data_IF_543837629203
#
_entry.id   IF_543837629203
#
_cell.length_a   1.000
_cell.length_b   1.000
_cell.length_c   1.000
_cell.angle_alpha   90.00
_cell.angle_beta   90.00
_cell.angle_gamma   90.00
#
_symmetry.space_group_name_H-M   'P 1'
#
loop_
_entity.id
_entity.type
_entity.pdbx_description
1 polymer ?
#
# COMPACT_ATOMS: atom_id res chain seq x y z
N UNK A 1 1.86 30.34 23.28
CA UNK A 1 0.50 29.49 23.24
C UNK A 1 0.76 27.75 22.83
N UNK A 2 2.24 27.78 23.07
CA UNK A 2 2.24 26.12 23.35
C UNK A 2 2.25 25.68 24.66
N UNK A 3 2.93 26.15 25.73
CA UNK A 3 2.70 25.88 27.11
C UNK A 3 1.53 25.25 27.63
N UNK A 4 0.29 25.75 27.28
CA UNK A 4 -1.05 24.89 27.77
C UNK A 4 -1.35 23.72 26.93
N UNK A 5 -0.52 23.97 25.48
CA UNK A 5 -0.75 22.30 25.24
C UNK A 5 0.12 21.53 25.90
N UNK A 6 0.98 21.32 26.61
CA UNK A 6 1.94 20.35 27.32
C UNK A 6 1.14 20.02 28.23
N UNK A 7 0.67 21.10 28.86
CA UNK A 7 0.22 21.12 30.89
C UNK A 7 -1.19 20.06 29.89
N UNK A 8 -2.15 20.53 29.52
CA UNK A 8 -3.37 19.32 28.63
C UNK A 8 -2.97 18.40 28.65
N UNK A 9 -1.85 17.66 27.83
CA UNK A 9 -1.24 16.57 27.55
C UNK A 9 -0.95 15.48 28.88
N UNK A 10 -0.31 15.98 29.64
CA UNK A 10 -0.21 15.46 30.92
C UNK A 10 -1.34 15.46 32.10
N UNK A 11 -2.33 16.37 31.98
CA UNK A 11 -3.47 16.35 32.49
C UNK A 11 -4.56 14.97 32.15
N UNK A 12 -4.62 14.64 31.00
CA UNK A 12 -5.36 13.40 30.21
C UNK A 12 -4.01 12.55 30.79
N UNK A 13 -3.12 12.20 30.51
CA UNK A 13 -2.28 11.18 31.10
C UNK A 13 -2.49 10.90 32.85
N UNK A 14 -2.98 11.84 33.34
CA UNK A 14 -3.28 11.45 34.86
C UNK A 14 -4.93 10.95 35.10
N UNK A 15 -5.63 11.69 34.40
CA UNK A 15 -6.93 10.58 34.34
C UNK A 15 -7.61 9.66 34.06
N UNK A 16 -7.15 9.22 32.91
CA UNK A 16 -6.91 7.69 32.06
C UNK A 16 -5.92 6.56 32.56
N UNK A 17 -6.45 5.58 33.55
CA UNK A 17 -5.55 4.59 34.05
C UNK A 17 -4.97 3.74 32.73
N UNK A 18 -5.74 3.49 31.77
CA UNK A 18 -6.08 2.64 30.42
C UNK A 18 -4.88 3.61 29.34
N UNK A 19 -4.67 4.81 29.22
CA UNK A 19 -3.57 5.19 28.81
C UNK A 19 -2.18 5.38 29.26
N UNK A 20 -2.28 5.21 30.43
CA UNK A 20 -1.21 5.41 31.00
C UNK A 20 -0.68 3.89 30.99
N UNK A 21 -1.25 2.84 30.81
CA UNK A 21 -1.21 1.41 30.80
C UNK A 21 -0.52 1.20 29.51
N UNK A 22 -0.94 2.29 28.52
CA UNK A 22 -0.61 1.68 27.02
C UNK A 22 0.96 2.42 26.24
N UNK A 23 0.78 3.67 27.63
CA UNK A 23 2.35 4.58 27.51
C UNK A 23 3.41 3.69 28.05
N UNK A 24 3.04 3.15 29.54
CA UNK A 24 3.92 2.37 30.08
C UNK A 24 3.94 0.92 29.19
N UNK A 25 3.69 0.39 28.71
CA UNK A 25 3.36 -0.48 27.61
C UNK A 25 4.60 -0.35 26.33
N UNK A 26 4.21 0.80 25.97
CA UNK A 26 5.44 1.19 24.88
C UNK A 26 6.50 1.60 25.65
N UNK A 27 6.70 1.53 26.84
CA UNK A 27 8.12 1.90 27.07
C UNK A 27 8.78 0.98 27.87
N UNK A 28 8.29 -0.64 27.70
CA UNK A 28 8.91 -1.85 28.36
C UNK A 28 9.62 -2.27 27.19
N UNK A 29 9.79 -2.18 26.06
CA UNK A 29 10.25 -2.45 24.52
C UNK A 29 12.16 -1.71 24.93
N UNK A 30 12.79 -1.79 25.21
CA UNK A 30 14.15 -1.09 24.09
C UNK A 30 14.17 -0.90 23.67
N UNK A 31 13.73 0.56 22.68
CA UNK A 31 13.99 1.03 21.39
C UNK A 31 15.19 0.18 21.13
N UNK A 32 15.18 -0.10 19.80
CA UNK A 32 16.41 -0.43 18.76
C UNK A 32 17.89 0.73 19.67
N UNK A 33 17.13 2.07 19.79
CA UNK A 33 18.65 2.76 20.24
C UNK A 33 18.77 2.65 21.46
N UNK A 34 17.81 1.91 22.44
CA UNK A 34 18.55 1.68 23.91
C UNK A 34 19.07 0.48 23.98
N UNK A 35 18.49 -0.46 23.59
CA UNK A 35 18.94 -1.67 22.98
C UNK A 35 20.20 -1.94 22.36
N UNK A 36 20.49 -1.07 21.01
CA UNK A 36 22.01 -0.80 20.86
C UNK A 36 22.67 -0.05 21.40
N UNK A 37 22.83 0.52 22.24
CA UNK A 37 23.43 1.95 23.39
C UNK A 37 23.72 0.32 24.26
N UNK A 38 22.37 -0.06 25.00
CA UNK A 38 23.17 -1.56 26.06
C UNK A 38 24.02 -2.10 25.30
N UNK A 39 23.97 -2.89 23.63
CA UNK A 39 24.82 -3.81 23.15
C UNK A 39 26.31 -2.76 23.36
N UNK A 40 26.15 -2.00 22.72
CA UNK A 40 27.38 -0.94 22.34
C UNK A 40 28.10 -0.77 23.34
N UNK A 41 28.07 -0.57 24.64
CA UNK A 41 28.59 0.00 25.94
C UNK A 41 28.99 -1.24 26.69
N UNK A 42 29.07 -2.27 26.10
CA UNK A 42 29.81 -3.96 26.87
C UNK A 42 31.27 -3.96 25.73
N UNK A 43 32.18 -4.99 26.07
CA UNK A 43 33.67 -5.16 25.32
C UNK A 43 32.91 -6.15 24.51
N UNK A 44 31.76 -7.00 24.98
CA UNK A 44 31.47 -7.97 23.73
C UNK A 44 30.10 -8.20 23.97
N UNK A 45 29.18 -7.61 22.50
CA UNK A 45 27.76 -8.02 22.57
C UNK A 45 26.94 -9.21 22.52
N UNK A 46 28.53 -10.26 22.63
CA UNK A 46 27.74 -11.70 22.33
C UNK A 46 27.80 -12.58 23.69
N UNK A 47 28.76 -12.45 24.41
CA UNK A 47 29.31 -12.65 25.57
C UNK A 47 27.80 -13.13 26.84
N UNK A 48 27.19 -13.77 26.49
CA UNK A 48 25.88 -14.45 27.22
C UNK A 48 26.81 -14.72 27.95
N UNK A 49 27.82 -15.29 28.69
CA UNK A 49 28.39 -16.13 29.88
C UNK A 49 28.67 -14.88 30.98
N UNK A 50 28.72 -13.71 30.58
CA UNK A 50 28.79 -12.42 31.78
C UNK A 50 27.39 -11.73 31.61
N UNK A 51 26.50 -11.95 30.74
CA UNK A 51 24.85 -11.56 30.78
C UNK A 51 23.90 -12.25 31.55
N UNK A 52 24.17 -13.70 31.68
CA UNK A 52 23.24 -14.42 32.49
C UNK A 52 24.63 -15.36 33.20
N UNK A 53 24.35 -15.33 34.54
CA UNK A 53 24.96 -16.60 35.14
C UNK A 53 24.90 -17.82 35.06
N UNK A 54 25.41 -18.73 35.24
CA UNK A 54 25.55 -20.14 34.87
C UNK A 54 24.22 -20.50 35.85
N UNK A 55 23.25 -21.51 35.42
CA UNK A 55 22.45 -22.20 36.38
C UNK A 55 23.07 -23.29 37.81
N UNK A 56 22.52 -23.48 38.39
CA UNK A 56 22.70 -24.87 39.29
C UNK A 56 22.54 -26.22 38.20
N UNK A 57 23.57 -26.62 38.73
CA UNK A 57 23.32 -28.04 38.07
C UNK A 57 22.08 -28.84 38.24
N UNK A 58 21.48 -29.28 36.80
CA UNK A 58 20.19 -29.27 36.74
C UNK A 58 18.86 -28.77 36.81
N UNK A 59 19.02 -27.33 37.32
CA UNK A 59 18.02 -26.41 36.64
C UNK A 59 18.60 -25.67 35.50
N UNK A 60 18.85 -26.02 34.67
CA UNK A 60 19.26 -25.34 33.07
C UNK A 60 18.40 -25.31 32.32
N UNK A 61 17.16 -25.94 32.84
CA UNK A 61 16.04 -26.31 31.75
C UNK A 61 14.64 -26.10 32.40
N UNK A 62 15.03 -25.26 33.86
CA UNK A 62 13.96 -24.62 34.47
C UNK A 62 13.40 -23.54 33.68
N UNK A 63 11.61 -23.11 34.42
CA UNK A 63 11.70 -22.13 33.43
C UNK A 63 11.96 -20.71 33.94
N UNK A 64 12.72 -20.52 34.97
CA UNK A 64 13.81 -19.18 34.81
C UNK A 64 15.49 -19.44 34.43
N UNK A 65 15.74 -20.63 33.68
CA UNK A 65 17.09 -20.93 32.83
C UNK A 65 17.39 -19.98 32.22
N UNK A 66 18.75 -20.02 32.23
CA UNK A 66 19.71 -19.41 31.36
C UNK A 66 19.31 -19.39 29.93
N UNK A 67 18.94 -20.67 29.46
CA UNK A 67 18.52 -20.96 27.83
C UNK A 67 17.79 -19.94 27.13
N UNK A 68 16.42 -19.84 28.03
CA UNK A 68 15.52 -19.17 27.87
C UNK A 68 15.22 -18.01 27.25
N UNK A 69 16.24 -17.11 28.41
CA UNK A 69 16.43 -15.81 28.48
C UNK A 69 17.31 -15.09 27.16
N UNK A 70 18.63 -16.51 27.42
CA UNK A 70 19.46 -16.26 25.58
C UNK A 70 18.28 -16.08 25.03
N UNK A 71 17.72 -16.87 24.43
CA UNK A 71 16.52 -17.38 23.37
C UNK A 71 15.50 -15.89 23.04
N UNK A 72 15.06 -15.92 24.47
CA UNK A 72 14.44 -14.55 24.22
C UNK A 72 14.71 -12.79 23.96
N UNK A 73 16.05 -12.91 24.27
CA UNK A 73 17.14 -11.85 23.85
C UNK A 73 17.15 -12.04 22.26
N UNK A 74 17.56 -13.23 21.81
CA UNK A 74 17.83 -12.93 20.09
C UNK A 74 16.79 -13.33 19.73
N UNK A 75 15.97 -13.95 19.97
CA UNK A 75 14.67 -13.63 19.12
C UNK A 75 14.11 -12.65 18.99
N UNK A 76 13.81 -11.58 20.37
CA UNK A 76 13.59 -10.23 20.47
C UNK A 76 14.33 -9.68 19.58
N UNK A 77 15.88 -9.27 19.56
CA UNK A 77 16.59 -9.10 18.13
C UNK A 77 15.93 -8.81 16.99
N UNK A 78 15.88 -9.98 16.35
CA UNK A 78 15.68 -10.54 15.29
C UNK A 78 13.83 -10.27 14.58
N UNK A 79 13.42 -10.24 15.52
CA UNK A 79 12.18 -10.32 15.36
C UNK A 79 11.94 -8.31 15.49
N UNK A 80 12.39 -7.79 16.05
CA UNK A 80 12.29 -6.18 16.16
C UNK A 80 13.04 -5.59 14.62
N UNK A 81 14.27 -6.52 14.33
CA UNK A 81 14.88 -5.89 13.09
C UNK A 81 13.57 -6.59 11.62
N UNK A 82 13.24 -7.66 11.95
CA UNK A 82 12.67 -8.07 10.90
C UNK A 82 11.00 -7.27 10.50
N UNK A 83 11.01 -6.73 11.95
CA UNK A 83 8.91 -6.32 11.98
C UNK A 83 9.28 -4.95 11.35
N UNK A 84 10.46 -4.34 12.23
CA UNK A 84 10.59 -3.00 12.02
C UNK A 84 10.96 -2.33 10.50
N UNK A 85 11.44 -3.35 9.59
CA UNK A 85 11.74 -3.53 7.84
C UNK A 85 10.50 -3.60 7.46
N UNK A 86 9.10 -4.48 7.92
CA UNK A 86 8.41 -4.94 7.73
C UNK A 86 7.28 -3.28 7.71
N UNK A 87 7.52 -3.06 8.71
CA UNK A 87 6.32 -1.91 9.07
C UNK A 87 6.70 -0.56 7.70
N UNK A 88 8.27 -0.19 8.13
CA UNK A 88 8.64 0.86 7.13
C UNK A 88 8.50 0.95 5.99
N UNK A 89 8.46 -0.53 5.43
CA UNK A 89 8.21 -1.22 4.03
C UNK A 89 6.11 -0.88 3.88
N UNK A 90 5.58 -1.31 4.72
CA UNK A 90 4.13 -1.05 4.60
C UNK A 90 3.62 0.50 4.50
N UNK A 91 4.69 1.52 5.77
CA UNK A 91 4.13 2.72 5.42
C UNK A 91 4.52 3.18 4.49
N UNK A 92 5.49 3.42 3.52
CA UNK A 92 6.06 3.83 2.24
C UNK A 92 4.98 3.53 1.42
N UNK A 93 4.54 2.17 1.26
CA UNK A 93 3.49 1.71 0.48
C UNK A 93 2.51 1.96 0.64
N UNK A 94 1.58 2.37 1.80
CA UNK A 94 0.49 2.91 2.09
C UNK A 94 0.25 4.74 1.69
N UNK A 95 1.74 5.20 1.82
CA UNK A 95 1.52 6.79 1.40
C UNK A 95 1.51 6.30 -0.01
N UNK A 96 2.48 5.70 -0.93
CA UNK A 96 2.37 5.75 -2.28
C UNK A 96 0.94 5.47 -2.46
N UNK A 97 -0.13 4.26 -1.68
CA UNK A 97 -1.22 3.87 -2.54
C UNK A 97 -2.24 5.43 -2.37
N UNK A 98 -2.31 5.66 -1.12
CA UNK A 98 -3.04 7.15 -0.86
C UNK A 98 -2.85 8.17 -2.02
N UNK A 99 -1.72 8.45 -2.46
CA UNK A 99 -1.23 9.22 -3.20
C UNK A 99 -1.91 9.41 -4.32
N UNK A 100 -1.34 7.61 -5.23
CA UNK A 100 -1.81 7.00 -6.27
C UNK A 100 -3.10 7.42 -6.25
N UNK A 101 -4.30 7.07 -5.26
CA UNK A 101 -5.74 6.63 -5.35
C UNK A 101 -5.86 7.61 -5.45
N UNK A 102 -5.43 9.24 -4.98
CA UNK A 102 -6.04 10.60 -5.33
C UNK A 102 -5.81 10.81 -6.80
N UNK A 103 -4.30 10.99 -7.55
CA UNK A 103 -4.29 11.27 -8.87
C UNK A 103 -5.42 10.16 -9.57
N UNK A 104 -5.39 8.33 -9.20
CA UNK A 104 -6.74 7.97 -9.96
C UNK A 104 -7.93 8.88 -9.90
N UNK A 105 -8.14 9.24 -8.68
CA UNK A 105 -9.37 9.53 -8.20
C UNK A 105 -9.79 10.86 -9.21
N UNK A 106 -9.11 11.82 -9.48
CA UNK A 106 -9.16 13.05 -10.49
C UNK A 106 -9.71 12.58 -11.46
N UNK A 107 -8.84 11.72 -12.09
CA UNK A 107 -9.04 10.79 -13.72
C UNK A 107 -10.46 10.19 -13.58
N UNK A 108 -10.98 9.54 -13.04
CA UNK A 108 -12.33 8.94 -12.59
C UNK A 108 -13.03 9.70 -12.73
N UNK A 109 -12.73 10.61 -11.62
CA UNK A 109 -14.21 12.19 -11.61
C UNK A 109 -14.23 12.54 -12.43
N UNK A 110 -13.05 12.81 -13.79
CA UNK A 110 -13.43 13.43 -14.83
C UNK A 110 -13.64 12.91 -16.07
N UNK A 111 -13.55 11.31 -16.16
CA UNK A 111 -14.16 10.66 -17.29
C UNK A 111 -15.00 9.57 -16.93
N UNK A 112 -15.48 9.51 -15.69
CA UNK A 112 -17.11 9.41 -15.20
C UNK A 112 -17.98 10.24 -15.67
N UNK A 113 -17.97 11.15 -15.98
CA UNK A 113 -18.95 11.99 -16.72
C UNK A 113 -19.02 11.65 -18.55
N UNK A 114 -18.21 11.12 -18.72
CA UNK A 114 -18.14 10.85 -20.84
C UNK A 114 -19.29 9.58 -20.49
N UNK A 115 -19.37 8.92 -19.44
CA UNK A 115 -20.22 7.73 -19.19
C UNK A 115 -21.69 8.32 -19.27
N UNK A 116 -21.97 9.32 -18.96
CA UNK A 116 -23.58 9.97 -18.89
C UNK A 116 -23.50 10.58 -20.22
N UNK A 117 -24.81 11.27 -20.74
CA UNK A 117 -25.18 12.11 -21.66
C UNK A 117 -24.74 13.72 -21.18
N UNK A 118 -24.16 13.81 -22.28
CA UNK A 118 -23.15 15.15 -22.32
C UNK A 118 -24.40 16.26 -23.10
N UNK A 119 -25.25 16.85 -21.76
CA UNK A 119 -26.50 18.00 -22.47
C UNK A 119 -25.90 19.14 -23.09
N UNK A 120 -24.90 19.05 -22.68
CA UNK A 120 -24.05 20.67 -23.84
C UNK A 120 -24.29 20.25 -25.21
N UNK A 121 -23.62 19.42 -25.32
CA UNK A 121 -23.50 18.68 -27.16
C UNK A 121 -24.79 18.70 -27.39
N UNK A 122 -25.80 18.15 -26.63
CA UNK A 122 -27.15 17.70 -27.32
C UNK A 122 -27.38 18.98 -27.51
N UNK A 123 -27.59 20.03 -26.54
CA UNK A 123 -28.09 21.80 -26.61
C UNK A 123 -27.41 22.30 -27.71
N UNK A 124 -25.90 22.09 -27.80
CA UNK A 124 -25.06 22.77 -28.70
C UNK A 124 -25.98 22.47 -30.18
N UNK A 125 -26.26 20.77 -30.19
CA UNK A 125 -26.15 20.60 -31.77
C UNK A 125 -28.22 20.86 -32.12
N UNK A 126 -28.39 20.71 -30.95
CA UNK A 126 -30.12 21.32 -31.11
C UNK A 126 -29.86 23.19 -31.61
N UNK A 127 -29.14 23.83 -31.09
CA UNK A 127 -28.65 24.68 -31.55
C UNK A 127 -28.71 25.08 -32.90
N UNK A 128 -27.96 24.43 -33.64
CA UNK A 128 -26.96 24.37 -35.00
C UNK A 128 -28.18 23.90 -35.64
N UNK A 129 -29.11 22.96 -35.40
CA UNK A 129 -30.29 22.08 -35.79
C UNK A 129 -31.28 23.78 -36.37
N UNK A 130 -31.41 24.03 -35.21
CA UNK A 130 -32.25 25.74 -34.86
C UNK A 130 -31.76 26.68 -35.93
N UNK A 131 -30.38 27.17 -35.88
CA UNK A 131 -29.91 27.99 -36.86
C UNK A 131 -30.11 27.59 -38.09
N UNK A 132 -29.93 26.31 -38.29
CA UNK A 132 -30.22 25.82 -39.92
C UNK A 132 -31.46 25.89 -40.67
N UNK A 133 -32.40 25.81 -39.86
CA UNK A 133 -34.08 25.66 -39.64
C UNK A 133 -33.97 27.49 -40.25
N UNK A 134 -33.63 28.44 -39.53
CA UNK A 134 -33.87 29.65 -39.60
C UNK A 134 -33.19 30.16 -40.87
N UNK A 135 -32.26 29.77 -41.45
CA UNK A 135 -31.19 30.35 -42.56
C UNK A 135 -32.21 29.43 -43.82
N UNK A 136 -32.56 28.51 -43.67
CA UNK A 136 -32.95 27.84 -44.44
C UNK A 136 -34.73 28.12 -45.05
N UNK A 137 -35.05 28.69 -44.03
CA UNK A 137 -36.51 29.47 -43.89
C UNK A 137 -36.38 30.72 -44.82
N UNK A 138 -35.32 31.77 -44.34
CA UNK A 138 -34.60 32.86 -45.18
C UNK A 138 -34.27 32.63 -46.65
N UNK A 139 -33.66 31.71 -46.89
CA UNK A 139 -33.00 31.61 -48.36
C UNK A 139 -34.35 30.62 -49.38
N UNK A 140 -35.46 30.33 -48.67
CA UNK A 140 -36.74 29.96 -49.39
C UNK A 140 -36.69 28.29 -49.29
N UNK A 141 -35.68 27.63 -48.70
CA UNK A 141 -35.53 26.36 -48.80
C UNK A 141 -36.24 25.62 -47.86
N UNK A 142 -36.61 24.64 -48.39
CA UNK A 142 -37.84 23.69 -48.14
C UNK A 142 -37.06 22.59 -46.71
N UNK A 143 -37.75 23.03 -45.47
CA UNK A 143 -37.22 22.62 -44.15
C UNK A 143 -36.94 20.82 -43.79
N UNK A 144 -37.31 20.47 -44.90
CA UNK A 144 -37.45 19.07 -45.40
C UNK A 144 -35.72 18.70 -46.06
N UNK A 145 -35.19 19.77 -46.44
CA UNK A 145 -33.87 19.07 -46.88
C UNK A 145 -32.48 19.54 -45.87
N UNK A 146 -33.50 20.05 -44.51
CA UNK A 146 -32.19 20.18 -43.33
C UNK A 146 -31.94 18.96 -42.84
N UNK A 147 -30.48 18.24 -42.34
CA UNK A 147 -30.47 17.00 -41.71
C UNK A 147 -30.68 17.67 -40.30
N UNK A 148 -31.62 16.39 -39.65
CA UNK A 148 -31.96 16.64 -38.30
C UNK A 148 -31.32 15.92 -37.59
N UNK A 149 -30.69 16.42 -36.32
CA UNK A 149 -30.09 16.46 -35.56
C UNK A 149 -30.30 14.91 -35.02
N UNK A 150 -29.00 14.27 -35.06
CA UNK A 150 -29.29 13.11 -34.49
C UNK A 150 -29.08 12.35 -33.12
N UNK A 151 -28.80 13.52 -32.47
CA UNK A 151 -28.92 13.57 -31.11
C UNK A 151 -30.76 14.48 -30.52
N UNK A 152 -31.25 13.56 -29.64
CA UNK A 152 -32.38 14.24 -29.28
C UNK A 152 -32.56 13.71 -27.45
N UNK A 153 -33.01 14.53 -26.74
CA UNK A 153 -33.28 14.21 -25.17
C UNK A 153 -33.56 13.54 -24.71
N UNK A 154 -33.90 12.27 -25.98
CA UNK A 154 -34.65 10.65 -25.81
C UNK A 154 -34.12 9.79 -26.26
N UNK A 155 -32.94 10.36 -26.77
CA UNK A 155 -32.00 9.23 -27.51
C UNK A 155 -31.21 7.98 -26.40
N UNK A 156 -31.39 6.75 -26.71
CA UNK A 156 -30.88 6.27 -25.64
C UNK A 156 -29.22 6.21 -25.98
N UNK A 157 -28.59 6.83 -24.80
CA UNK A 157 -27.47 7.00 -24.82
C UNK A 157 -26.54 5.50 -24.76
N UNK A 158 -25.31 5.45 -25.63
CA UNK A 158 -25.09 4.16 -25.26
C UNK A 158 -23.42 4.85 -25.28
N UNK A 159 -22.53 4.76 -23.99
CA UNK A 159 -21.22 5.57 -23.98
C UNK A 159 -20.03 4.24 -25.14
N UNK A 160 -19.08 5.38 -25.70
CA UNK A 160 -18.16 4.87 -26.76
C UNK A 160 -17.64 3.85 -26.21
N UNK A 161 -17.15 2.45 -26.71
CA UNK A 161 -16.46 1.69 -26.39
C UNK A 161 -15.26 1.48 -25.73
N UNK A 162 -14.59 2.47 -26.59
CA UNK A 162 -13.14 3.78 -25.67
C UNK A 162 -13.71 4.05 -24.11
N UNK A 163 -14.55 4.90 -23.92
CA UNK A 163 -14.83 5.55 -23.20
C UNK A 163 -14.80 4.61 -21.88
N UNK A 164 -15.97 3.80 -22.06
CA UNK A 164 -15.66 2.47 -21.29
C UNK A 164 -14.66 1.91 -20.73
N UNK A 165 -13.57 1.05 -22.04
CA UNK A 165 -13.02 0.78 -21.35
C UNK A 165 -11.71 1.35 -20.66
N UNK A 166 -11.30 3.01 -20.98
CA UNK A 166 -10.40 3.34 -19.86
C UNK A 166 -11.20 3.87 -18.49
N UNK A 167 -12.53 4.33 -18.22
CA UNK A 167 -13.34 4.22 -17.35
C UNK A 167 -12.98 2.66 -16.52
N UNK A 168 -13.40 1.67 -17.19
CA UNK A 168 -13.21 0.79 -16.23
C UNK A 168 -11.73 0.34 -16.16
N UNK A 169 -10.64 0.65 -16.98
CA UNK A 169 -9.16 0.35 -16.16
C UNK A 169 -8.70 1.31 -15.13
N UNK A 170 -9.46 2.57 -15.08
CA UNK A 170 -8.99 3.22 -13.55
C UNK A 170 -9.88 2.66 -12.61
N UNK A 171 -11.05 2.46 -12.80
CA UNK A 171 -11.94 1.79 -11.90
C UNK A 171 -11.05 0.37 -10.95
N UNK A 172 -10.73 -0.19 -11.86
CA UNK A 172 -10.13 -1.08 -11.51
C UNK A 172 -8.69 -1.37 -11.08
N UNK A 173 -7.89 -0.40 -11.88
CA UNK A 173 -7.08 0.55 -10.58
C UNK A 173 -6.95 0.46 -9.27
N UNK A 174 -7.88 2.10 -9.21
CA UNK A 174 -8.11 2.54 -8.21
C UNK A 174 -8.62 1.35 -7.15
N UNK A 175 -9.15 0.08 -7.35
CA UNK A 175 -9.61 -0.87 -6.22
C UNK A 175 -8.48 -1.56 -5.93
N UNK A 176 -7.77 -2.33 -7.11
CA UNK A 176 -6.60 -2.35 -6.30
C UNK A 176 -5.44 -1.87 -5.71
N UNK A 177 -5.24 -0.50 -5.65
CA UNK A 177 -4.56 0.72 -5.21
C UNK A 177 -5.13 0.25 -3.48
N UNK A 178 -6.76 0.42 -3.73
CA UNK A 178 -7.44 0.57 -2.28
C UNK A 178 -7.18 -0.85 -1.68
N UNK A 179 -7.33 -1.61 -2.14
CA UNK A 179 -7.35 -3.33 -1.60
C UNK A 179 -5.52 -3.63 -1.09
N UNK A 180 -4.71 -3.26 -1.61
CA UNK A 180 -3.68 -3.02 -1.40
C UNK A 180 -3.09 -2.53 -0.04
N UNK A 181 -3.86 -0.99 0.05
CA UNK A 181 -3.87 0.11 1.11
C UNK A 181 -4.43 -0.89 2.69
N UNK A 182 -6.18 -1.53 2.02
CA UNK A 182 -6.44 -2.15 3.39
C UNK A 182 -5.67 -3.20 3.68
N UNK A 183 -5.00 -4.17 2.90
CA UNK A 183 -4.34 -5.38 3.47
C UNK A 183 -2.73 -4.97 4.00
N UNK A 184 -2.52 -4.10 3.68
CA UNK A 184 -1.17 -3.10 4.53
C UNK A 184 -1.71 -2.99 6.06
N UNK A 185 -2.94 -2.43 6.44
CA UNK A 185 -3.57 -1.93 7.26
C UNK A 185 -3.42 -3.01 8.19
N UNK A 186 -4.17 -3.95 7.46
CA UNK A 186 -4.68 -5.62 7.63
C UNK A 186 -2.92 -5.74 8.56
N UNK A 187 -2.06 -5.73 7.64
CA UNK A 187 -0.73 -6.21 8.17
C UNK A 187 -0.37 -5.38 9.16
N UNK A 188 -0.07 -4.48 9.38
CA UNK A 188 0.48 -3.80 10.76
C UNK A 188 -0.62 -3.55 11.83
N UNK A 189 -2.05 -4.33 11.83
CA UNK A 189 -2.36 -4.22 12.72
C UNK A 189 -1.88 -5.96 12.79
N UNK A 190 -1.43 -7.32 12.38
CA UNK A 190 -0.78 -8.35 13.10
C UNK A 190 0.38 -8.59 13.33
N UNK A 191 1.27 -7.54 12.97
CA UNK A 191 2.47 -7.23 13.76
C UNK A 191 2.29 -6.27 15.04
N UNK A 192 1.69 -5.65 14.94
CA UNK A 192 0.80 -4.82 16.18
C UNK A 192 0.78 -6.13 17.56
N UNK A 193 0.10 -6.84 16.91
CA UNK A 193 -0.97 -7.68 17.91
C UNK A 193 0.72 -9.14 18.26
N UNK A 194 1.47 -9.22 17.36
CA UNK A 194 2.32 -9.88 17.36
C UNK A 194 3.53 -9.53 18.34
N UNK A 195 3.87 -8.07 18.11
CA UNK A 195 4.71 -7.74 19.54
C UNK A 195 4.54 -7.41 20.86
N UNK A 196 2.78 -7.80 21.14
CA UNK A 196 2.30 -7.52 22.36
C UNK A 196 2.75 -8.52 23.36
N UNK A 197 3.79 -8.20 24.10
CA UNK A 197 4.80 -9.47 24.69
C UNK A 197 3.54 -10.39 26.41
N UNK A 198 3.45 -11.49 25.77
CA UNK A 198 3.21 -12.00 26.75
C UNK A 198 3.31 -12.10 28.61
N UNK A 199 2.41 -12.39 29.25
CA UNK A 199 2.92 -12.41 30.94
C UNK A 199 3.06 -13.58 31.13
N UNK A 200 4.23 -13.87 31.43
CA UNK A 200 4.52 -15.29 32.51
C UNK A 200 5.99 -15.09 32.52
N UNK A 201 6.88 -16.76 32.85
CA UNK A 201 7.61 -16.65 32.96
C UNK A 201 8.88 -16.96 31.74
N UNK A 202 9.79 -16.84 31.61
CA UNK A 202 10.96 -16.65 30.78
C UNK A 202 10.66 -17.68 30.01
N UNK A 203 10.56 -19.32 30.42
CA UNK A 203 9.89 -20.58 29.43
C UNK A 203 8.69 -20.13 28.51
N UNK A 204 7.43 -19.29 29.67
CA UNK A 204 6.36 -19.38 29.21
C UNK A 204 6.31 -18.56 27.59
N UNK A 205 6.83 -17.43 28.09
CA UNK A 205 7.30 -16.56 26.88
C UNK A 205 8.22 -16.88 25.84
N UNK A 206 9.05 -17.85 25.66
CA UNK A 206 9.52 -18.25 24.69
C UNK A 206 8.84 -19.40 24.01
N UNK A 207 7.82 -19.95 24.41
CA UNK A 207 6.82 -20.93 24.30
C UNK A 207 5.88 -20.19 23.27
N UNK A 208 5.58 -18.96 23.60
CA UNK A 208 4.19 -18.28 22.98
C UNK A 208 4.61 -17.35 21.69
N UNK A 209 6.12 -17.02 22.13
CA UNK A 209 6.44 -16.37 20.96
C UNK A 209 7.20 -17.27 19.54
N UNK A 210 7.79 -18.48 20.09
CA UNK A 210 7.66 -19.75 19.30
C UNK A 210 6.50 -20.27 18.58
N UNK A 211 5.37 -20.38 18.83
CA UNK A 211 4.29 -20.81 18.45
C UNK A 211 3.74 -19.42 17.42
N UNK A 212 4.15 -17.69 18.08
CA UNK A 212 3.45 -17.17 16.90
C UNK A 212 4.10 -16.58 15.86
N UNK A 213 5.46 -16.91 15.64
CA UNK A 213 6.42 -17.40 15.00
C UNK A 213 6.17 -17.97 14.11
N UNK A 214 5.81 -19.60 14.12
CA UNK A 214 5.77 -20.33 13.46
C UNK A 214 4.03 -20.12 12.99
N UNK A 215 2.95 -19.60 13.61
CA UNK A 215 1.66 -19.36 12.99
C UNK A 215 2.46 -17.94 11.97
N UNK A 216 2.92 -16.67 12.14
CA UNK A 216 3.15 -16.24 11.13
C UNK A 216 3.46 -17.04 9.71
N UNK A 217 4.36 -17.69 9.75
CA UNK A 217 4.86 -18.36 8.61
C UNK A 217 4.32 -19.40 8.23
N UNK A 218 3.49 -20.43 8.61
CA UNK A 218 2.66 -21.24 8.31
C UNK A 218 1.04 -20.46 7.72
N UNK A 219 1.01 -18.97 8.10
CA UNK A 219 -0.19 -18.23 7.55
C UNK A 219 0.72 -17.62 6.32
N UNK A 220 1.44 -17.61 6.10
CA UNK A 220 2.50 -16.77 4.78
C UNK A 220 2.32 -15.54 4.81
N UNK A 221 2.65 -14.98 6.34
CA UNK A 221 2.53 -13.00 6.76
C UNK A 221 4.08 -12.67 5.61
N UNK A 222 4.75 -13.24 5.70
CA UNK A 222 5.52 -12.45 4.78
C UNK A 222 5.36 -12.48 3.24
N UNK A 223 4.82 -13.34 3.09
CA UNK A 223 4.53 -13.76 1.42
C UNK A 223 3.12 -12.47 1.12
N UNK A 224 2.42 -12.71 1.84
CA UNK A 224 1.60 -11.13 1.80
C UNK A 224 2.68 -9.95 1.61
N UNK A 225 2.95 -9.77 2.54
CA UNK A 225 3.58 -8.53 2.40
C UNK A 225 4.23 -8.24 1.47
N UNK A 226 5.19 -9.52 0.86
CA UNK A 226 5.62 -9.43 -0.33
C UNK A 226 5.24 -9.19 -1.83
N UNK A 227 3.70 -9.98 -1.30
CA UNK A 227 2.87 -9.61 -2.97
C UNK A 227 2.48 -8.06 -2.79
N UNK A 228 2.14 -7.51 -1.96
CA UNK A 228 1.64 -5.75 -1.50
C UNK A 228 2.00 -4.93 -2.70
N UNK A 229 3.52 -4.71 -2.78
CA UNK A 229 4.01 -4.04 -3.67
C UNK A 229 4.02 -4.31 -4.98
N UNK A 230 3.88 -6.00 -5.32
CA UNK A 230 3.53 -6.11 -6.44
C UNK A 230 2.13 -5.91 -6.98
N UNK A 231 1.21 -5.89 -6.31
CA UNK A 231 -0.34 -5.54 -6.13
C UNK A 231 -0.73 -4.31 -6.73
N UNK A 232 0.37 -3.26 -6.03
CA UNK A 232 0.37 -1.59 -6.21
C UNK A 232 1.39 -1.51 -7.60
N UNK A 233 1.81 -2.43 -8.22
CA UNK A 233 2.83 -1.84 -9.48
C UNK A 233 1.67 -2.37 -10.51
N UNK A 234 0.93 -3.31 -10.28
CA UNK A 234 -0.30 -4.10 -11.23
C UNK A 234 -1.20 -2.54 -11.49
N UNK A 235 -1.33 -2.03 -10.06
CA UNK A 235 -2.41 -1.09 -10.65
C UNK A 235 -2.29 0.29 -11.35
N UNK A 236 -0.30 0.55 -10.95
CA UNK A 236 0.45 1.46 -11.63
C UNK A 236 0.29 1.31 -12.85
N UNK A 237 0.19 -0.34 -13.91
CA UNK A 237 0.65 -0.39 -14.99
C UNK A 237 -1.00 -0.39 -15.82
N UNK A 238 -1.77 -0.52 -14.87
CA UNK A 238 -3.48 -0.60 -15.18
C UNK A 238 -3.72 0.62 -15.94
N UNK A 239 -3.53 1.47 -14.73
CA UNK A 239 -3.93 3.28 -14.98
C UNK A 239 -3.03 3.61 -16.11
N UNK A 240 -1.63 3.74 -15.98
CA UNK A 240 -1.07 4.38 -17.26
C UNK A 240 -1.28 3.42 -18.38
N UNK A 241 -1.58 2.21 -18.70
CA UNK A 241 -2.29 1.57 -19.97
C UNK A 241 -3.76 2.53 -20.28
N UNK A 242 -4.51 2.49 -19.41
CA UNK A 242 -5.71 3.64 -19.10
C UNK A 242 -5.43 5.01 -19.84
N UNK A 243 -4.29 6.02 -19.34
CA UNK A 243 -3.44 6.66 -19.80
C UNK A 243 -3.57 7.32 -20.98
N UNK A 244 -2.67 5.73 -21.44
CA UNK A 244 -2.34 5.77 -22.78
C UNK A 244 -3.69 6.21 -24.12
N UNK A 245 -4.31 5.18 -23.37
CA UNK A 245 -5.98 4.81 -24.76
C UNK A 245 -6.25 6.16 -24.59
N UNK A 246 -6.58 6.66 -23.38
CA UNK A 246 -7.24 8.24 -23.47
C UNK A 246 -6.90 9.18 -23.77
N UNK A 247 -5.00 9.16 -24.23
CA UNK A 247 -4.25 10.26 -24.45
C UNK A 247 -4.62 9.62 -26.47
N UNK A 248 -4.91 8.88 -26.89
CA UNK A 248 -4.82 8.36 -28.23
C UNK A 248 -5.56 9.32 -29.05
N UNK A 249 -6.93 9.69 -29.02
CA UNK A 249 -7.85 10.44 -29.41
C UNK A 249 -7.83 12.35 -29.73
N UNK A 250 -7.21 12.46 -28.41
CA UNK A 250 -6.65 14.22 -28.05
C UNK A 250 -5.60 14.41 -29.21
N UNK A 251 -4.52 13.59 -28.79
CA UNK A 251 -3.34 13.54 -29.33
C UNK A 251 -2.29 12.54 -29.59
N UNK A 252 -2.70 12.04 -30.43
CA UNK A 252 -1.36 10.85 -31.24
C UNK A 252 0.22 11.16 -30.12
N UNK A 253 0.38 11.98 -30.75
CA UNK A 253 1.98 12.51 -30.30
C UNK A 253 2.43 12.83 -28.80
N UNK A 254 1.60 12.68 -27.98
CA UNK A 254 1.86 12.66 -26.50
C UNK A 254 1.37 11.35 -26.03
N UNK A 255 0.52 10.84 -26.70
CA UNK A 255 -0.05 9.49 -26.73
C UNK A 255 1.83 8.70 -26.39
N UNK A 256 1.93 8.88 -27.90
CA UNK A 256 3.33 8.09 -27.94
C UNK A 256 4.38 8.19 -27.54
N UNK A 257 4.76 9.61 -26.74
CA UNK A 257 5.66 9.75 -25.72
C UNK A 257 5.45 9.44 -24.78
N UNK A 258 4.31 9.72 -23.63
CA UNK A 258 3.88 8.68 -22.42
C UNK A 258 4.00 7.48 -22.96
N UNK A 259 3.40 6.23 -23.73
CA UNK A 259 3.41 5.36 -24.09
C UNK A 259 4.86 4.45 -23.81
N UNK A 260 5.92 5.42 -24.89
CA UNK A 260 7.04 4.89 -24.70
C UNK A 260 8.32 4.61 -23.49
N UNK A 261 7.74 6.54 -22.76
CA UNK A 261 8.56 6.19 -21.47
C UNK A 261 7.67 5.23 -20.36
N UNK A 262 6.41 4.77 -20.49
CA UNK A 262 6.02 4.08 -19.81
C UNK A 262 6.37 2.27 -20.11
N UNK A 263 6.65 2.23 -21.14
CA UNK A 263 6.98 1.00 -21.99
C UNK A 263 8.18 0.59 -21.47
N UNK A 264 9.22 1.55 -21.71
CA UNK A 264 10.35 1.23 -21.03
C UNK A 264 10.55 1.10 -19.44
N UNK A 265 10.19 2.23 -18.79
CA UNK A 265 9.80 2.36 -17.23
C UNK A 265 9.59 0.89 -16.75
N UNK A 266 8.15 0.84 -17.40
CA UNK A 266 7.75 -0.62 -17.02
C UNK A 266 8.18 -1.77 -17.33
N UNK A 267 8.95 -2.28 -18.47
CA UNK A 267 9.79 -3.09 -18.87
C UNK A 267 11.14 -3.53 -17.80
N UNK A 268 11.75 -2.14 -17.17
CA UNK A 268 12.92 -1.78 -16.32
C UNK A 268 12.58 -2.16 -15.09
N UNK A 269 11.35 -2.08 -14.91
CA UNK A 269 10.56 -2.71 -13.57
C UNK A 269 10.57 -4.33 -13.84
N UNK A 270 9.35 -4.66 -14.68
CA UNK A 270 9.81 -6.15 -15.01
C UNK A 270 11.04 -7.06 -14.69
N UNK A 271 12.24 -6.36 -15.74
CA UNK A 271 13.27 -6.74 -15.55
C UNK A 271 14.60 -6.81 -14.43
N UNK A 272 13.81 -6.11 -13.56
CA UNK A 272 14.63 -5.99 -12.46
C UNK A 272 13.77 -6.86 -11.41
N UNK A 273 12.36 -7.06 -11.36
CA UNK A 273 11.72 -8.26 -10.44
C UNK A 273 12.28 -9.48 -11.26
N UNK A 274 12.53 -9.96 -12.41
CA UNK A 274 12.88 -10.95 -12.46
C UNK A 274 14.68 -11.13 -12.51
N UNK A 275 15.50 -10.36 -12.71
CA UNK A 275 16.63 -10.70 -12.51
C UNK A 275 17.32 -11.61 -11.29
N UNK A 276 16.78 -11.22 -10.35
CA UNK A 276 17.34 -12.03 -8.96
C UNK A 276 16.76 -13.88 -9.34
N UNK A 277 15.82 -13.73 -10.20
CA UNK A 277 15.17 -15.52 -10.21
C UNK A 277 15.98 -15.80 -11.43
N UNK A 278 17.09 -15.34 -12.24
CA UNK A 278 17.51 -15.54 -13.73
C UNK A 278 19.30 -15.50 -12.75
N UNK A 279 19.74 -15.00 -12.02
CA UNK A 279 21.32 -14.58 -11.50
C UNK A 279 20.65 -13.89 -10.23
N UNK A 280 21.36 -15.30 -9.14
CA UNK A 280 21.39 -15.60 -7.89
C UNK A 280 22.27 -14.24 -7.05
N UNK A 281 23.46 -14.14 -8.10
CA UNK A 281 24.27 -12.96 -7.49
C UNK A 281 24.17 -11.83 -7.72
N UNK A 282 23.16 -11.54 -8.42
CA UNK A 282 22.64 -9.95 -8.19
C UNK A 282 22.06 -9.18 -6.53
N UNK A 283 22.54 -8.33 -6.33
CA UNK A 283 21.77 -7.49 -5.48
C UNK A 283 20.71 -6.90 -5.20
N UNK A 284 19.76 -7.16 -6.41
CA UNK A 284 18.51 -6.75 -5.57
C UNK A 284 17.70 -8.01 -5.16
N UNK A 285 17.65 -8.15 -4.01
CA UNK A 285 16.55 -8.55 -3.26
C UNK A 285 15.19 -8.48 -3.26
N UNK A 286 14.55 -9.19 -3.98
CA UNK A 286 13.11 -9.50 -4.19
C UNK A 286 12.75 -10.02 -3.16
N UNK A 287 11.32 -9.84 -2.60
CA UNK A 287 10.85 -10.81 -2.11
C UNK A 287 10.31 -12.26 -2.36
N UNK A 288 10.70 -12.67 -3.42
CA UNK A 288 10.38 -13.89 -4.42
C UNK A 288 12.13 -14.84 -4.17
N UNK A 289 12.93 -14.13 -3.88
CA UNK A 289 13.98 -14.99 -3.81
C UNK A 289 14.24 -15.53 -2.58
N UNK A 290 13.66 -14.79 -1.83
CA UNK A 290 13.62 -15.71 -0.15
C UNK A 290 12.91 -16.89 -0.33
N UNK A 291 11.46 -17.56 -1.40
CA UNK A 291 10.89 -18.38 -1.41
C UNK A 291 12.06 -19.67 -1.99
N UNK A 292 12.78 -19.20 -2.19
CA UNK A 292 13.57 -20.30 -3.23
C UNK A 292 14.67 -20.89 -2.10
N UNK A 293 14.84 -20.98 -1.04
CA UNK A 293 15.70 -21.00 -0.49
C UNK A 293 16.01 -21.81 0.72
N UNK A 294 14.82 -22.19 0.72
CA UNK A 294 14.23 -23.62 1.71
C UNK A 294 14.27 -24.89 1.01
#
# INVERSE_FOLDING_TARGET
MTLKATQGRRMILQAIPSLRLSSRREQLIPSKSQLATFLASRNDPFDYEQRFPEDKRYEELSPLARVWRTYLEECGVFDIEMLEGWRDGLDVLLVFAGLFSAVVTTFVVQTSQNLQVDYGQVTATLLFELIDVQRAAANGTLVNDIPRSDLTPFSNFHPTMSDSLVNGLWFTSLLFSLATALFAVLTKQWIHQYIAMPKGTPQDRCHVCQFRYMGLEQWGVGFIIGLLPMLLSMSLGIFLIGLVLFLVPLQAAIASIVGTITLISFAAYIVSNFLPIMYPSCPYKTPLSHLNTH
#
